data_IF_722045062086
#
_entry.id   IF_722045062086
#
_cell.length_a   1.000
_cell.length_b   1.000
_cell.length_c   1.000
_cell.angle_alpha   90.00
_cell.angle_beta   90.00
_cell.angle_gamma   90.00
#
_symmetry.space_group_name_H-M   'P 1'
#
loop_
_entity.id
_entity.type
_entity.pdbx_description
1 polymer ?
#
# COMPACT_ATOMS: atom_id res chain seq x y z
N UNK A 1 -47.71 -39.87 -24.66
CA UNK A 1 -47.58 -37.72 -24.62
C UNK A 1 -48.23 -37.81 -23.48
N UNK A 2 -48.40 -37.06 -22.54
CA UNK A 2 -47.34 -36.21 -21.95
C UNK A 2 -47.03 -36.62 -20.31
N UNK A 3 -45.74 -37.29 -20.07
CA UNK A 3 -45.76 -36.93 -18.50
C UNK A 3 -44.38 -37.25 -18.19
N UNK A 4 -43.24 -36.94 -19.00
CA UNK A 4 -41.83 -37.30 -19.02
C UNK A 4 -40.92 -36.03 -19.02
N UNK A 5 -41.29 -35.15 -18.42
CA UNK A 5 -40.47 -33.41 -19.38
C UNK A 5 -40.27 -32.52 -18.28
N UNK A 6 -40.79 -32.96 -17.06
CA UNK A 6 -40.65 -31.86 -15.94
C UNK A 6 -40.27 -32.07 -14.69
N UNK A 7 -39.50 -32.65 -14.30
CA UNK A 7 -38.95 -33.13 -13.00
C UNK A 7 -37.86 -33.29 -12.74
N UNK A 8 -36.52 -32.34 -13.56
CA UNK A 8 -34.58 -32.41 -12.53
C UNK A 8 -34.62 -31.25 -13.40
N UNK A 9 -33.73 -30.01 -13.11
CA UNK A 9 -32.05 -29.84 -12.94
C UNK A 9 -32.09 -29.54 -11.86
N UNK A 10 -31.71 -30.44 -10.80
CA UNK A 10 -30.89 -29.40 -9.41
C UNK A 10 -29.38 -30.32 -9.66
N UNK A 11 -28.92 -30.62 -10.63
CA UNK A 11 -27.72 -30.81 -10.57
C UNK A 11 -26.65 -30.14 -11.25
N UNK A 12 -27.36 -29.03 -12.17
CA UNK A 12 -26.36 -27.94 -13.01
C UNK A 12 -25.77 -26.92 -12.05
N UNK A 13 -26.32 -27.01 -10.98
CA UNK A 13 -26.01 -25.63 -10.38
C UNK A 13 -24.87 -25.83 -9.27
N UNK A 14 -24.42 -26.95 -8.75
CA UNK A 14 -23.41 -27.19 -7.93
C UNK A 14 -22.00 -27.97 -8.66
N UNK A 15 -21.78 -27.76 -9.76
CA UNK A 15 -20.02 -27.57 -10.45
C UNK A 15 -20.24 -26.20 -11.21
N UNK A 16 -21.38 -25.48 -11.38
CA UNK A 16 -20.65 -23.65 -11.67
C UNK A 16 -20.05 -23.42 -10.36
N UNK A 17 -20.45 -23.99 -9.19
CA UNK A 17 -19.67 -23.36 -7.65
C UNK A 17 -18.98 -23.43 -7.32
N UNK A 18 -17.76 -24.46 -8.27
CA UNK A 18 -16.55 -24.84 -7.30
C UNK A 18 -15.38 -23.70 -8.00
N UNK A 19 -15.89 -23.53 -9.66
CA UNK A 19 -15.19 -22.75 -10.64
C UNK A 19 -15.23 -21.24 -10.26
N UNK A 20 -16.56 -20.80 -10.11
CA UNK A 20 -16.53 -19.65 -9.22
C UNK A 20 -16.19 -19.52 -7.98
N UNK A 21 -15.70 -20.05 -7.16
CA UNK A 21 -15.34 -20.01 -6.49
C UNK A 21 -14.00 -20.05 -6.51
N UNK A 22 -13.07 -20.82 -7.01
CA UNK A 22 -12.00 -20.48 -7.56
C UNK A 22 -11.59 -19.25 -8.63
N UNK A 23 -12.19 -18.55 -9.32
CA UNK A 23 -12.11 -17.81 -10.04
C UNK A 23 -12.61 -16.42 -8.78
N UNK A 24 -12.74 -16.33 -7.95
CA UNK A 24 -13.74 -15.28 -6.92
C UNK A 24 -12.59 -15.11 -5.61
N UNK A 25 -11.98 -16.42 -5.69
CA UNK A 25 -10.68 -16.92 -4.53
C UNK A 25 -9.29 -15.92 -5.43
N UNK A 26 -9.19 -16.65 -7.02
CA UNK A 26 -7.81 -15.75 -7.69
C UNK A 26 -7.93 -14.36 -7.53
N UNK A 27 -9.20 -13.86 -7.96
CA UNK A 27 -9.85 -12.16 -8.16
C UNK A 27 -9.56 -11.57 -6.72
N UNK A 28 -9.57 -12.12 -6.00
CA UNK A 28 -9.59 -11.54 -4.32
C UNK A 28 -7.74 -11.49 -4.04
N UNK A 29 -7.24 -12.83 -4.20
CA UNK A 29 -5.62 -12.66 -3.54
C UNK A 29 -5.08 -11.62 -5.00
N UNK A 30 -5.59 -11.38 -6.06
CA UNK A 30 -4.72 -10.47 -6.90
C UNK A 30 -5.12 -9.22 -6.32
N UNK A 31 -6.20 -8.63 -6.16
CA UNK A 31 -6.54 -7.60 -5.35
C UNK A 31 -5.98 -6.92 -4.13
N UNK A 32 -5.86 -7.87 -2.92
CA UNK A 32 -4.76 -7.96 -2.02
C UNK A 32 -3.52 -7.93 -2.53
N UNK A 33 -3.01 -8.25 -3.16
CA UNK A 33 -1.30 -8.01 -3.69
C UNK A 33 -1.33 -6.82 -4.21
N UNK A 34 -2.49 -6.25 -5.10
CA UNK A 34 -2.29 -5.26 -5.46
C UNK A 34 -2.32 -4.14 -4.71
N UNK A 35 -3.33 -4.38 -3.72
CA UNK A 35 -3.68 -3.44 -2.79
C UNK A 35 -2.67 -3.00 -1.42
N UNK A 36 -1.81 -4.18 -1.57
CA UNK A 36 -0.21 -3.86 -0.54
C UNK A 36 0.38 -3.19 -1.24
N UNK A 37 0.54 -3.16 -2.51
CA UNK A 37 1.71 -2.76 -3.72
C UNK A 37 1.41 -1.09 -3.66
N UNK A 38 0.21 -1.03 -3.68
CA UNK A 38 -0.24 0.44 -3.69
C UNK A 38 -0.31 1.42 -2.09
N UNK A 39 -0.48 0.47 -0.98
CA UNK A 39 -0.59 0.56 0.38
C UNK A 39 1.10 1.11 0.42
N UNK A 40 1.89 -0.03 0.46
CA UNK A 40 3.98 0.66 0.40
C UNK A 40 3.76 1.91 -0.38
N UNK A 41 3.19 1.99 -1.30
CA UNK A 41 3.99 3.32 -2.21
C UNK A 41 3.23 4.53 -1.84
N UNK A 42 1.92 4.77 -1.40
CA UNK A 42 1.57 5.26 -0.67
C UNK A 42 2.27 5.82 0.38
N UNK A 43 2.74 5.35 1.26
CA UNK A 43 3.61 4.95 2.55
C UNK A 43 4.86 5.84 2.69
N UNK A 44 5.64 5.38 0.73
CA UNK A 44 6.98 6.11 0.77
C UNK A 44 6.74 7.46 -0.03
N UNK A 45 5.87 7.69 -0.73
CA UNK A 45 5.66 8.61 -1.41
C UNK A 45 5.32 10.19 -0.58
N UNK A 46 4.94 9.81 0.63
CA UNK A 46 4.84 10.94 1.51
C UNK A 46 6.32 11.43 2.41
N UNK A 47 6.98 10.69 2.41
CA UNK A 47 8.78 10.88 2.85
C UNK A 47 9.69 11.51 1.84
N UNK A 48 9.24 11.26 0.93
CA UNK A 48 9.75 11.36 -0.85
C UNK A 48 9.57 12.87 -0.97
N UNK A 49 8.06 12.86 -0.99
CA UNK A 49 7.79 14.33 -1.44
C UNK A 49 8.18 15.52 -0.20
N UNK A 50 8.01 15.22 1.03
CA UNK A 50 8.71 16.14 2.11
C UNK A 50 10.32 16.40 1.59
N UNK A 51 10.96 15.60 1.38
CA UNK A 51 12.81 15.31 1.09
C UNK A 51 12.88 16.45 0.07
N UNK A 52 11.91 16.35 -1.11
CA UNK A 52 12.24 17.19 -2.12
C UNK A 52 11.18 17.72 -2.31
N UNK A 53 10.24 18.46 -1.88
CA UNK A 53 9.58 19.93 -1.16
C UNK A 53 9.98 20.66 -0.23
N UNK A 54 10.66 20.21 0.96
CA UNK A 54 10.47 21.24 1.95
C UNK A 54 12.04 21.04 2.34
N UNK A 55 13.14 19.80 1.81
CA UNK A 55 14.35 19.95 2.00
C UNK A 55 15.28 20.32 0.35
N UNK A 56 14.34 20.68 -0.27
CA UNK A 56 14.76 20.59 -1.73
C UNK A 56 16.27 19.62 -2.84
N UNK A 57 15.88 18.57 -1.88
CA UNK A 57 16.92 17.56 -2.52
C UNK A 57 16.72 17.63 -4.01
N UNK A 58 16.78 18.33 -4.82
CA UNK A 58 16.54 17.74 -6.38
C UNK A 58 17.87 17.33 -6.88
N UNK A 59 19.43 17.69 -6.28
CA UNK A 59 19.90 17.65 -7.16
C UNK A 59 21.59 16.40 -5.93
N UNK A 60 21.61 15.41 -6.33
CA UNK A 60 23.13 15.20 -5.50
C UNK A 60 24.34 16.25 -5.35
N UNK A 61 24.35 16.70 -4.54
CA UNK A 61 25.59 17.64 -4.15
C UNK A 61 26.85 17.49 -3.56
N UNK A 62 27.37 16.39 -3.15
CA UNK A 62 28.62 15.62 -2.93
C UNK A 62 29.48 15.25 -4.11
N UNK A 63 30.40 15.19 -4.27
CA UNK A 63 31.64 14.24 -5.29
C UNK A 63 31.71 13.01 -4.19
N UNK A 64 30.77 12.06 -4.38
CA UNK A 64 31.45 10.87 -3.81
C UNK A 64 30.05 9.70 -3.22
N UNK A 65 29.49 8.82 -3.66
CA UNK A 65 28.69 7.58 -2.97
C UNK A 65 28.34 8.15 -2.08
N UNK A 66 29.35 7.35 -0.73
CA UNK A 66 29.03 7.65 0.19
C UNK A 66 28.61 8.59 0.88
N UNK A 67 29.07 9.79 0.56
CA UNK A 67 28.95 11.22 1.20
C UNK A 67 26.99 11.38 1.00
N UNK A 68 26.72 11.11 -0.35
CA UNK A 68 25.57 10.61 -0.81
C UNK A 68 24.55 10.31 0.18
N UNK A 69 24.84 9.16 0.25
CA UNK A 69 24.10 7.86 0.99
C UNK A 69 23.97 8.18 2.23
N UNK A 70 24.62 9.21 2.78
CA UNK A 70 24.76 9.39 4.44
C UNK A 70 23.57 10.53 4.72
N UNK A 71 23.85 11.48 3.92
CA UNK A 71 23.05 12.69 3.57
C UNK A 71 21.62 12.11 3.33
N UNK A 72 21.28 11.25 2.47
CA UNK A 72 19.81 10.74 1.79
C UNK A 72 19.78 9.80 3.61
N UNK A 73 20.00 9.70 4.40
CA UNK A 73 20.03 9.19 4.92
C UNK A 73 19.41 9.66 6.40
N UNK A 74 20.46 11.23 6.64
CA UNK A 74 19.90 12.11 7.77
C UNK A 74 18.49 12.63 6.92
N UNK A 75 18.12 12.76 6.08
CA UNK A 75 17.08 13.35 5.27
C UNK A 75 15.47 12.68 5.62
N UNK A 76 16.16 11.20 5.46
CA UNK A 76 14.83 10.66 6.02
C UNK A 76 14.86 10.52 7.20
N UNK A 77 15.44 10.66 8.26
CA UNK A 77 15.54 10.64 9.41
C UNK A 77 14.36 11.68 10.16
N UNK A 78 14.98 12.89 9.30
CA UNK A 78 14.44 14.07 9.54
C UNK A 78 13.17 14.34 8.83
N UNK A 79 12.55 13.39 7.92
CA UNK A 79 11.54 13.70 7.01
C UNK A 79 10.50 12.89 8.58
N UNK A 80 11.39 11.68 8.78
CA UNK A 80 10.36 11.05 10.05
C UNK A 80 10.32 11.78 11.02
N UNK A 81 10.95 12.70 11.51
CA UNK A 81 10.94 13.70 12.71
C UNK A 81 9.49 14.62 12.40
N UNK A 82 9.85 15.36 11.46
CA UNK A 82 9.29 16.26 10.75
C UNK A 82 7.91 15.58 10.68
N UNK A 83 7.24 14.33 10.70
CA UNK A 83 5.98 13.87 10.89
C UNK A 83 5.38 13.85 11.85
N UNK A 84 6.43 13.49 12.85
CA UNK A 84 5.98 12.92 14.44
C UNK A 84 6.08 14.84 14.81
N UNK A 85 6.56 15.67 14.60
CA UNK A 85 6.26 16.84 15.07
C UNK A 85 5.12 17.72 15.51
N UNK A 86 4.28 17.41 15.07
CA UNK A 86 2.48 17.67 15.66
C UNK A 86 2.58 17.00 16.70
N UNK A 87 2.49 15.60 16.92
CA UNK A 87 2.49 14.91 18.35
C UNK A 87 3.47 15.31 19.27
N UNK A 88 5.16 15.11 19.02
CA UNK A 88 5.73 15.45 19.86
C UNK A 88 5.31 17.07 20.34
N UNK A 89 4.64 17.87 19.64
CA UNK A 89 4.61 19.45 20.37
C UNK A 89 3.45 19.29 21.73
N UNK A 90 2.15 18.23 20.78
CA UNK A 90 0.80 18.54 21.60
C UNK A 90 1.41 17.56 22.93
N UNK A 91 2.79 16.44 22.92
CA UNK A 91 3.38 16.12 24.09
C UNK A 91 3.93 16.49 25.27
N UNK A 92 4.68 17.96 23.99
CA UNK A 92 5.55 18.91 25.08
C UNK A 92 4.00 19.88 26.06
N UNK A 93 3.41 20.48 25.37
CA UNK A 93 2.36 21.23 25.65
C UNK A 93 1.44 20.68 26.76
N UNK A 94 1.19 19.53 26.96
CA UNK A 94 0.88 18.53 27.98
C UNK A 94 1.81 18.62 29.40
N UNK A 95 2.86 19.06 29.21
CA UNK A 95 4.18 18.64 30.43
C UNK A 95 4.86 20.45 30.38
N UNK A 96 4.52 21.46 30.70
CA UNK A 96 4.13 22.22 31.03
C UNK A 96 3.01 23.40 31.45
#
# INVERSE_FOLDING_TARGET
MLFADFFMPATSILSGDLSTKFRSLSLMCCRKIEFTKTQVRAKVEYPFRAIKRQFGYTKVRFRGLVKNTTQQAKLFALSNLWMVRKRLLAIGEVRL
#
